data_IF_730670251484
#
_entry.id   IF_730670251484
#
_cell.length_a   1.000
_cell.length_b   1.000
_cell.length_c   1.000
_cell.angle_alpha   90.00
_cell.angle_beta   90.00
_cell.angle_gamma   90.00
#
_symmetry.space_group_name_H-M   'P 1'
#
loop_
_entity.id
_entity.type
_entity.pdbx_description
1 polymer ?
#
# COMPACT_ATOMS: atom_id res chain seq x y z
N UNK A 1 -13.13 24.65 -27.38
CA UNK A 1 -12.56 26.11 -27.66
C UNK A 1 -12.14 26.25 -26.05
N UNK A 2 -10.93 26.37 -26.47
CA UNK A 2 -9.95 27.26 -25.19
C UNK A 2 -10.58 28.62 -24.66
N UNK A 3 -10.54 28.99 -23.54
CA UNK A 3 -10.99 30.58 -23.02
C UNK A 3 -9.99 30.68 -21.60
N UNK A 4 -8.51 30.64 -21.91
CA UNK A 4 -7.73 31.29 -21.11
C UNK A 4 -7.88 33.02 -20.94
N UNK A 5 -8.27 33.56 -19.70
CA UNK A 5 -7.86 34.70 -19.12
C UNK A 5 -8.03 34.65 -17.53
N UNK A 6 -7.10 35.11 -16.70
CA UNK A 6 -5.55 35.84 -16.58
C UNK A 6 -4.67 35.35 -15.20
N UNK A 7 -3.66 35.74 -15.74
CA UNK A 7 -2.48 36.16 -14.37
C UNK A 7 -2.81 37.31 -13.81
N UNK A 8 -2.79 37.04 -12.30
CA UNK A 8 -2.74 38.10 -11.73
C UNK A 8 -1.79 38.10 -10.38
N UNK A 9 -0.62 38.51 -10.46
CA UNK A 9 -0.04 38.52 -9.41
C UNK A 9 -0.35 39.28 -8.01
N UNK A 10 0.14 38.56 -6.40
CA UNK A 10 -0.16 39.68 -6.13
C UNK A 10 0.73 39.09 -4.76
N UNK A 11 2.05 39.53 -4.58
CA UNK A 11 2.83 38.75 -3.63
C UNK A 11 2.63 40.21 -1.94
N UNK A 12 2.28 39.94 -1.35
CA UNK A 12 2.55 40.56 0.07
C UNK A 12 2.77 39.67 1.17
N UNK A 13 3.96 40.01 1.28
CA UNK A 13 4.55 39.23 2.81
C UNK A 13 4.08 39.64 4.19
N UNK A 14 4.26 38.54 4.90
CA UNK A 14 4.05 39.00 6.99
C UNK A 14 4.58 38.01 7.07
N UNK A 15 5.51 38.74 8.03
CA UNK A 15 6.85 37.27 8.67
C UNK A 15 6.25 37.29 10.09
N UNK A 16 6.37 35.95 10.41
CA UNK A 16 5.35 35.16 11.29
C UNK A 16 6.44 34.87 12.20
N UNK A 17 6.99 35.54 13.06
CA UNK A 17 8.17 34.93 13.78
C UNK A 17 7.14 34.43 15.24
N UNK A 18 7.32 32.98 15.39
CA UNK A 18 6.76 31.91 16.21
C UNK A 18 8.14 31.38 16.62
N UNK A 19 8.44 31.49 18.04
CA UNK A 19 9.14 30.40 18.90
C UNK A 19 8.98 28.96 18.82
N UNK A 20 10.15 28.10 19.01
CA UNK A 20 9.52 26.70 19.06
C UNK A 20 10.51 25.81 18.67
N UNK A 21 11.59 25.68 19.02
CA UNK A 21 12.70 24.61 18.43
C UNK A 21 12.31 23.23 19.47
N UNK A 22 11.75 22.55 18.65
CA UNK A 22 11.59 20.91 19.51
C UNK A 22 12.31 20.03 18.61
N UNK A 23 13.26 20.01 19.77
CA UNK A 23 14.31 18.98 19.18
C UNK A 23 13.54 17.89 18.23
N UNK A 24 13.59 17.80 16.22
CA UNK A 24 14.03 16.97 15.98
C UNK A 24 14.69 16.09 16.22
N UNK A 25 14.55 15.10 17.12
CA UNK A 25 14.98 13.52 16.89
C UNK A 25 14.40 12.98 15.73
N UNK A 26 14.73 13.06 14.82
CA UNK A 26 15.20 12.43 13.67
C UNK A 26 15.09 11.29 13.88
N UNK A 27 13.92 10.01 14.09
CA UNK A 27 13.67 8.56 14.39
C UNK A 27 14.77 8.01 13.56
N UNK A 28 16.26 7.10 14.19
CA UNK A 28 16.64 6.50 12.68
C UNK A 28 15.55 5.72 11.89
N UNK A 29 14.89 6.08 10.87
CA UNK A 29 14.40 5.35 9.99
C UNK A 29 14.99 3.92 9.64
N UNK A 30 14.75 3.14 10.38
CA UNK A 30 15.83 1.75 10.24
C UNK A 30 16.33 1.09 8.83
N UNK A 31 17.37 1.23 8.25
CA UNK A 31 17.47 0.54 6.92
C UNK A 31 16.90 -0.25 6.27
N UNK A 32 15.88 -0.27 5.40
CA UNK A 32 15.23 -1.12 4.98
C UNK A 32 16.60 -1.25 4.00
N UNK A 33 17.11 -3.07 4.32
CA UNK A 33 17.63 -3.57 2.88
C UNK A 33 17.35 -4.37 2.36
N UNK A 34 18.02 -3.43 0.80
CA UNK A 34 17.38 -3.87 -0.57
C UNK A 34 17.84 -4.79 -0.47
N UNK A 35 17.01 -6.02 -0.41
CA UNK A 35 16.97 -7.50 -0.77
C UNK A 35 16.25 -7.76 -2.35
N UNK A 36 16.74 -6.65 -3.44
CA UNK A 36 16.83 -7.44 -4.56
C UNK A 36 17.13 -8.91 -4.94
N UNK A 37 15.52 -9.43 -5.35
CA UNK A 37 15.44 -10.40 -6.50
C UNK A 37 16.27 -11.79 -6.08
N UNK A 38 15.51 -12.41 -5.28
CA UNK A 38 15.39 -13.77 -5.42
C UNK A 38 14.04 -14.45 -5.20
N UNK A 39 13.51 -14.94 -6.21
CA UNK A 39 12.25 -15.71 -6.57
C UNK A 39 13.30 -16.99 -6.08
N UNK A 40 13.02 -17.10 -4.91
CA UNK A 40 13.33 -19.11 -4.03
C UNK A 40 12.36 -19.48 -3.93
N UNK A 41 11.86 -20.27 -4.62
CA UNK A 41 10.32 -21.09 -4.02
C UNK A 41 10.93 -21.71 -3.09
N UNK A 42 9.62 -20.87 -2.18
CA UNK A 42 9.05 -21.06 -0.81
C UNK A 42 8.29 -22.36 -0.59
N UNK A 43 7.94 -23.29 -1.54
CA UNK A 43 7.21 -24.16 -1.18
C UNK A 43 5.55 -23.76 -1.83
N UNK A 44 4.94 -23.89 -2.49
CA UNK A 44 3.38 -23.74 -3.12
C UNK A 44 2.91 -22.35 -2.46
N UNK A 45 3.61 -21.40 -2.19
CA UNK A 45 3.06 -20.06 -1.64
C UNK A 45 2.85 -18.87 -3.19
N UNK A 46 1.69 -18.67 -2.93
CA UNK A 46 1.56 -17.23 -4.07
C UNK A 46 2.73 -16.27 -3.89
N UNK A 47 3.24 -15.76 -4.32
CA UNK A 47 4.22 -15.04 -3.76
C UNK A 47 4.65 -14.15 -5.14
N UNK A 48 4.97 -12.56 -5.00
CA UNK A 48 5.25 -11.76 -5.75
C UNK A 48 6.90 -11.11 -6.01
N UNK A 49 7.30 -11.29 -4.57
CA UNK A 49 8.24 -10.91 -4.66
C UNK A 49 8.31 -9.35 -3.50
N UNK A 50 7.59 -8.58 -3.84
CA UNK A 50 7.40 -7.01 -3.04
C UNK A 50 8.09 -7.22 -1.31
N UNK A 51 7.03 -8.37 -0.43
CA UNK A 51 7.57 -8.69 0.59
C UNK A 51 7.60 -9.95 1.03
N UNK A 52 9.06 -10.28 1.26
CA UNK A 52 9.47 -11.59 2.06
C UNK A 52 9.11 -11.98 3.43
N UNK A 53 8.72 -11.05 4.04
CA UNK A 53 8.16 -11.82 5.54
C UNK A 53 7.22 -12.66 5.45
N UNK A 54 7.57 -13.83 6.25
CA UNK A 54 6.47 -15.06 6.73
C UNK A 54 5.58 -14.09 7.64
N UNK A 55 5.49 -13.38 8.13
CA UNK A 55 4.31 -12.33 9.17
C UNK A 55 4.30 -11.32 8.30
N UNK A 56 3.57 -10.51 7.47
CA UNK A 56 3.00 -9.84 7.10
C UNK A 56 2.68 -8.61 8.14
N UNK A 57 2.87 -7.37 8.31
CA UNK A 57 1.44 -6.41 8.76
C UNK A 57 0.61 -6.80 8.85
N UNK A 58 -0.50 -6.20 9.39
CA UNK A 58 -1.66 -5.93 8.93
C UNK A 58 -2.33 -4.73 7.97
N UNK A 59 -1.97 -4.84 6.75
CA UNK A 59 -2.58 -3.49 6.02
C UNK A 59 -4.04 -3.43 5.70
N UNK A 60 -4.20 -2.34 5.77
CA UNK A 60 -5.81 -1.81 5.25
C UNK A 60 -5.89 -0.51 4.81
N UNK A 61 -6.94 -0.09 5.00
CA UNK A 61 -7.12 1.41 3.84
C UNK A 61 -6.35 2.24 4.46
N UNK A 62 -5.44 3.22 3.33
CA UNK A 62 -4.48 4.44 3.22
C UNK A 62 -3.34 3.94 4.25
N UNK A 63 -3.12 2.24 4.05
CA UNK A 63 -1.23 1.89 4.05
C UNK A 63 -0.97 1.63 2.95
N UNK A 64 0.35 2.28 2.83
CA UNK A 64 1.22 2.34 1.46
C UNK A 64 2.52 1.56 1.76
N UNK A 65 3.02 1.21 0.59
CA UNK A 65 4.54 0.31 0.54
C UNK A 65 4.17 -1.30 -0.22
N UNK A 66 5.25 -1.96 -0.20
CA UNK A 66 5.71 -3.12 -0.56
C UNK A 66 4.94 -3.97 -0.20
N UNK A 67 4.79 -4.35 1.60
CA UNK A 67 3.48 -4.99 1.49
C UNK A 67 2.15 -5.14 1.11
N UNK A 68 1.56 -3.44 0.41
CA UNK A 68 0.25 -3.19 -0.39
C UNK A 68 0.50 -3.67 -1.73
N UNK A 69 1.43 -3.71 -1.98
CA UNK A 69 1.91 -4.00 -3.49
C UNK A 69 2.29 -5.62 -3.61
N UNK A 70 2.56 -6.23 -2.45
CA UNK A 70 2.48 -7.90 -2.36
C UNK A 70 0.93 -8.46 -2.57
N UNK A 71 0.23 -7.89 -1.40
CA UNK A 71 -1.51 -8.13 -1.45
C UNK A 71 -2.62 -7.87 -2.99
N UNK A 72 -1.95 -6.83 -3.39
CA UNK A 72 -2.17 -6.12 -4.95
C UNK A 72 -2.16 -7.52 -5.45
N UNK A 73 -0.44 -7.21 -6.03
CA UNK A 73 -0.47 -8.57 -6.74
C UNK A 73 -0.75 -9.95 -7.01
N UNK A 74 -0.73 -10.61 -5.78
CA UNK A 74 -1.42 -11.67 -5.63
C UNK A 74 -3.12 -11.60 -5.89
N UNK A 75 -3.87 -10.51 -5.36
CA UNK A 75 -4.83 -10.30 -5.99
C UNK A 75 -5.35 -9.86 -7.82
N UNK A 76 -4.82 -9.64 -7.75
CA UNK A 76 -4.46 -9.30 -9.48
C UNK A 76 -4.12 -10.67 -10.02
N UNK A 77 -3.37 -11.69 -9.35
CA UNK A 77 -3.04 -13.25 -10.14
C UNK A 77 -4.22 -14.08 -10.05
N UNK A 78 -5.17 -13.40 -8.98
CA UNK A 78 -6.30 -14.56 -8.44
C UNK A 78 -7.16 -13.67 -9.39
N UNK A 79 -7.23 -12.55 -10.08
CA UNK A 79 -8.55 -12.15 -11.17
C UNK A 79 -9.61 -10.82 -10.06
N UNK A 80 -8.81 -10.84 -9.63
CA UNK A 80 -9.64 -9.42 -8.47
C UNK A 80 -9.00 -8.28 -9.37
N UNK A 81 -10.26 -7.19 -9.56
CA UNK A 81 -10.13 -5.80 -10.03
C UNK A 81 -9.85 -4.98 -8.99
N UNK A 82 -8.57 -4.46 -9.41
CA UNK A 82 -7.42 -3.53 -8.63
C UNK A 82 -8.03 -1.83 -8.90
N UNK A 83 -8.76 -1.98 -10.02
CA UNK A 83 -8.82 -0.41 -10.91
C UNK A 83 -7.76 0.01 -11.79
N UNK A 84 -7.84 0.75 -12.14
CA UNK A 84 -7.26 1.51 -13.25
C UNK A 84 -5.72 1.78 -13.02
N UNK A 85 -5.39 1.97 -11.49
CA UNK A 85 -3.90 1.68 -11.11
C UNK A 85 -3.42 0.52 -10.98
N UNK A 86 -3.71 -0.92 -10.46
CA UNK A 86 -3.41 -1.96 -10.49
C UNK A 86 -2.81 -1.74 -9.65
N UNK A 87 -1.48 -2.58 -9.84
CA UNK A 87 -0.44 -2.76 -8.56
C UNK A 87 0.55 -1.49 -8.02
N UNK A 88 -0.12 -0.35 -7.68
CA UNK A 88 0.63 0.89 -7.38
C UNK A 88 1.19 0.94 -5.58
N UNK A 89 0.76 -0.06 -4.68
CA UNK A 89 1.50 -0.07 -3.47
C UNK A 89 0.44 1.09 -2.95
N UNK A 90 -0.32 1.45 -2.87
CA UNK A 90 -1.62 2.27 -2.61
C UNK A 90 -2.68 1.93 -2.04
N UNK A 91 -3.17 1.37 -0.76
CA UNK A 91 -4.26 0.74 -0.40
C UNK A 91 -5.38 1.72 -0.78
N UNK A 92 -6.13 1.63 -1.94
CA UNK A 92 -7.31 2.78 -1.78
C UNK A 92 -8.59 1.60 -1.60
N UNK A 93 -9.72 2.37 -2.41
CA UNK A 93 -11.03 1.86 -2.63
C UNK A 93 -10.96 0.97 -3.33
N UNK A 94 -10.18 0.58 -4.68
CA UNK A 94 -10.15 -0.71 -5.48
C UNK A 94 -9.26 -2.00 -4.92
N UNK A 95 -8.47 -1.45 -4.23
CA UNK A 95 -7.52 -2.73 -3.09
C UNK A 95 -8.84 -3.16 -2.59
N UNK A 96 -9.31 -2.08 -1.36
CA UNK A 96 -10.14 -2.38 -0.13
C UNK A 96 -11.15 -3.43 -1.10
N UNK A 97 -11.60 -3.16 -2.38
CA UNK A 97 -13.44 -3.78 -2.56
C UNK A 97 -12.67 -5.38 -2.72
N UNK A 98 -11.31 -5.47 -3.73
CA UNK A 98 -10.86 -6.67 -4.10
C UNK A 98 -10.69 -7.28 -3.03
N UNK A 99 -9.88 -6.93 -1.34
CA UNK A 99 -9.83 -7.58 -0.97
C UNK A 99 -11.06 -8.39 0.01
N UNK A 100 -12.35 -7.35 -0.37
CA UNK A 100 -13.61 -7.85 0.57
C UNK A 100 -14.05 -8.50 -0.16
N UNK A 101 -14.08 -8.20 -1.56
CA UNK A 101 -14.38 -9.77 -2.72
C UNK A 101 -13.62 -11.48 -2.63
N UNK A 102 -12.60 -11.26 -2.27
CA UNK A 102 -11.80 -12.27 -1.91
C UNK A 102 -12.15 -12.84 -0.26
N UNK A 103 -12.25 -12.00 0.37
CA UNK A 103 -12.44 -12.33 2.20
C UNK A 103 -14.25 -13.21 1.54
N UNK A 104 -14.75 -12.79 0.92
CA UNK A 104 -16.75 -13.18 0.42
C UNK A 104 -16.02 -14.55 -0.23
N UNK A 105 -15.62 -14.44 -0.85
CA UNK A 105 -14.86 -16.10 -1.83
C UNK A 105 -14.30 -16.66 -1.22
N UNK A 106 -13.34 -16.64 -0.13
CA UNK A 106 -12.68 -17.77 1.30
C UNK A 106 -13.83 -17.89 2.43
N UNK A 107 -14.52 -17.41 2.40
CA UNK A 107 -16.05 -17.33 3.89
C UNK A 107 -14.89 -16.89 4.66
N UNK A 108 -14.56 -16.25 4.74
CA UNK A 108 -13.58 -15.12 6.08
C UNK A 108 -14.43 -14.25 6.60
N UNK A 109 -13.71 -13.47 7.81
CA UNK A 109 -14.32 -11.75 7.94
C UNK A 109 -13.92 -10.64 6.64
N UNK A 110 -15.21 -10.11 6.20
CA UNK A 110 -15.24 -9.58 5.16
C UNK A 110 -15.10 -7.71 5.77
N UNK A 111 -14.07 -7.62 6.49
CA UNK A 111 -13.39 -6.42 6.96
C UNK A 111 -12.70 -5.43 5.85
N UNK A 112 -12.15 -6.13 4.99
CA UNK A 112 -11.53 -5.23 3.82
C UNK A 112 -10.27 -4.93 4.65
N UNK A 113 -9.49 -5.62 5.23
CA UNK A 113 -8.23 -6.00 6.17
C UNK A 113 -7.54 -6.83 5.75
N UNK A 114 -5.98 -6.87 5.33
CA UNK A 114 -5.71 -8.05 5.26
C UNK A 114 -4.63 -8.07 5.78
N UNK A 115 -5.01 -8.96 7.58
CA UNK A 115 -4.44 -9.54 8.32
C UNK A 115 -3.83 -10.90 8.53
N UNK A 116 -3.26 -11.70 9.14
CA UNK A 116 -2.70 -12.39 9.48
C UNK A 116 -3.88 -13.86 9.06
N UNK A 117 -4.90 -14.27 9.30
CA UNK A 117 -5.99 -14.51 8.43
C UNK A 117 -5.65 -14.48 7.23
N UNK A 118 -6.16 -13.69 6.92
CA UNK A 118 -6.03 -13.60 5.34
C UNK A 118 -4.63 -13.25 4.41
N UNK A 119 -3.83 -13.27 5.20
CA UNK A 119 -2.38 -13.29 4.17
C UNK A 119 -1.99 -14.85 4.35
N UNK A 120 -2.65 -15.59 5.23
CA UNK A 120 -2.68 -17.15 5.09
C UNK A 120 -3.38 -17.52 4.03
N UNK A 121 -4.68 -17.24 3.44
CA UNK A 121 -5.68 -17.63 2.41
C UNK A 121 -4.87 -16.47 1.05
N UNK A 122 -4.24 -15.57 1.17
CA UNK A 122 -3.48 -14.93 -0.03
C UNK A 122 -2.45 -15.74 -0.68
N UNK A 123 -1.66 -16.38 0.56
CA UNK A 123 0.08 -16.94 0.16
C UNK A 123 -0.64 -18.44 0.14
N UNK A 124 -1.41 -19.18 1.00
CA UNK A 124 -1.41 -20.64 0.53
C UNK A 124 -2.32 -21.24 -0.36
N UNK A 125 -3.08 -20.26 -1.55
CA UNK A 125 -4.27 -20.42 -2.43
C UNK A 125 -3.83 -21.79 -3.53
#
# INVERSE_FOLDING_TARGET
MQRIRRIAAAVLATTALAAGTAAMTTSPAAAATDTRAGATDIGALWYCGWDNRTTPPTIGYGSTGNTVREAQCILDLMGYNLGPSGVDGHFGDYTRSAVRAFQNDVRIDDDGVVGPVTWSWLRYA
#
